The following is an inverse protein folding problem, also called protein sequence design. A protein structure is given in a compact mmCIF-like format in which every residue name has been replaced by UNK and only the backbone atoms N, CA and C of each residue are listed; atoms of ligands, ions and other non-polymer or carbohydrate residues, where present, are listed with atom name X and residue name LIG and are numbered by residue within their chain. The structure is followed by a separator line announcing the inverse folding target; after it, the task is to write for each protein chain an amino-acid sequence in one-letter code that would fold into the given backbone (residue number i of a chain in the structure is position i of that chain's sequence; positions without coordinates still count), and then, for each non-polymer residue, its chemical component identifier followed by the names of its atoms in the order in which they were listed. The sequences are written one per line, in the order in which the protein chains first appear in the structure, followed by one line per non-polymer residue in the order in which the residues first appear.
data_IF_995546839742
#
_entry.id   IF_995546839742
#
_cell.length_a   1.000
_cell.length_b   1.000
_cell.length_c   1.000
_cell.angle_alpha   90.00
_cell.angle_beta   90.00
_cell.angle_gamma   90.00
#
_symmetry.space_group_name_H-M   'P 1'
#
loop_
_entity.id
_entity.type
_entity.pdbx_description
1 polymer ?
#
# COMPACT_ATOMS: atom_id res chain seq x y z
N UNK A 1 -14.95 -48.94 19.09
CA UNK A 1 -14.22 -47.49 19.65
C UNK A 1 -13.05 -47.15 18.98
N UNK A 2 -12.65 -48.69 18.67
CA UNK A 2 -11.01 -47.89 18.22
C UNK A 2 -11.01 -47.25 16.67
N UNK A 3 -12.08 -47.61 16.10
CA UNK A 3 -11.90 -47.25 14.43
C UNK A 3 -12.87 -45.34 14.78
N UNK A 4 -13.44 -45.71 15.79
CA UNK A 4 -14.10 -43.90 15.64
C UNK A 4 -12.67 -43.07 16.20
N UNK A 5 -11.76 -43.69 16.96
CA UNK A 5 -10.85 -42.60 17.68
C UNK A 5 -9.42 -42.98 16.54
N UNK A 6 -9.25 -43.70 15.82
CA UNK A 6 -8.66 -43.45 14.63
C UNK A 6 -9.16 -42.81 13.09
N UNK A 7 -10.29 -42.86 13.37
CA UNK A 7 -11.06 -42.11 11.89
C UNK A 7 -10.95 -40.45 12.48
N UNK A 8 -11.08 -40.29 14.03
CA UNK A 8 -11.17 -38.76 14.57
C UNK A 8 -9.69 -38.11 14.49
N UNK A 9 -8.45 -39.32 14.45
CA UNK A 9 -7.33 -38.91 14.43
C UNK A 9 -6.67 -38.68 12.85
N UNK A 10 -6.98 -38.97 11.93
CA UNK A 10 -6.95 -38.97 10.71
C UNK A 10 -7.82 -37.82 10.12
N UNK A 11 -8.69 -37.64 10.28
CA UNK A 11 -9.49 -35.97 10.01
C UNK A 11 -8.95 -34.54 11.10
N UNK A 12 -8.29 -34.84 12.35
CA UNK A 12 -8.16 -33.92 12.78
C UNK A 12 -6.16 -33.72 11.94
N UNK A 13 -5.53 -34.81 11.42
CA UNK A 13 -4.40 -34.55 10.47
C UNK A 13 -4.59 -34.06 9.21
N UNK A 14 -5.64 -34.19 8.73
CA UNK A 14 -5.81 -33.58 7.41
C UNK A 14 -6.35 -32.03 7.55
N UNK A 15 -7.27 -31.83 8.14
CA UNK A 15 -7.22 -30.47 8.88
C UNK A 15 -6.26 -30.03 9.23
N UNK A 16 -4.94 -30.35 9.74
CA UNK A 16 -3.59 -30.04 10.24
C UNK A 16 -2.78 -29.40 8.73
N UNK A 17 -3.41 -30.46 7.96
CA UNK A 17 -2.16 -30.47 6.73
C UNK A 17 -2.67 -29.45 6.22
N UNK A 18 -4.44 -29.38 5.52
CA UNK A 18 -4.82 -28.22 4.84
C UNK A 18 -5.02 -26.88 5.35
N UNK A 19 -4.83 -26.72 6.46
CA UNK A 19 -4.17 -25.84 7.28
C UNK A 19 -3.12 -24.67 7.55
N UNK A 20 -2.38 -25.90 6.69
CA UNK A 20 -0.58 -25.49 6.59
C UNK A 20 -0.45 -25.41 5.24
N UNK A 21 -1.22 -26.34 3.93
CA UNK A 21 -0.96 -25.77 2.81
C UNK A 21 -1.57 -24.66 2.48
N UNK A 22 -2.79 -24.36 2.84
CA UNK A 22 -3.88 -22.76 3.08
C UNK A 22 -2.02 -21.28 3.66
N UNK A 23 -1.80 -22.10 4.85
CA UNK A 23 -0.55 -20.50 5.23
C UNK A 23 0.75 -20.80 4.16
N UNK A 24 0.96 -22.09 3.44
CA UNK A 24 1.77 -21.68 2.43
C UNK A 24 1.54 -21.08 1.19
N UNK A 25 0.10 -21.30 1.14
CA UNK A 25 -0.33 -20.14 -0.17
C UNK A 25 -0.78 -18.76 0.26
N UNK A 26 -0.57 -18.60 1.56
CA UNK A 26 -0.94 -17.20 2.11
C UNK A 26 0.35 -16.48 1.29
N UNK A 27 -0.32 -15.13 0.21
CA UNK A 27 0.54 -14.16 -0.16
C UNK A 27 1.10 -13.17 0.89
N UNK A 28 2.36 -13.06 0.70
CA UNK A 28 3.02 -11.94 1.12
C UNK A 28 2.59 -10.62 1.12
N UNK A 29 2.78 -9.72 2.11
CA UNK A 29 2.05 -8.62 1.59
C UNK A 29 2.69 -7.88 1.00
N UNK A 30 2.44 -6.88 0.11
CA UNK A 30 3.44 -5.80 -0.45
C UNK A 30 2.54 -4.69 -0.25
N UNK A 31 3.06 -3.31 -0.09
CA UNK A 31 3.11 -2.46 0.00
C UNK A 31 3.45 -1.36 -1.04
N UNK A 32 2.71 -1.09 -2.58
CA UNK A 32 2.98 -0.57 -3.89
C UNK A 32 2.24 0.74 -3.55
N UNK A 33 3.15 1.69 -3.93
CA UNK A 33 2.94 3.56 -4.26
C UNK A 33 2.64 3.70 -5.75
N UNK A 34 1.67 3.79 -6.25
CA UNK A 34 1.24 3.66 -7.43
C UNK A 34 1.47 5.28 -7.44
N UNK A 35 2.22 6.35 -8.39
CA UNK A 35 2.37 7.47 -8.93
C UNK A 35 2.88 8.19 -10.18
N UNK A 36 2.52 9.16 -10.57
CA UNK A 36 3.41 9.85 -11.43
C UNK A 36 5.03 9.78 -11.03
N UNK A 37 5.69 9.53 -11.86
CA UNK A 37 7.12 10.17 -11.75
C UNK A 37 7.32 11.79 -11.60
N UNK A 38 6.49 12.60 -11.87
CA UNK A 38 6.44 13.74 -12.19
C UNK A 38 6.31 14.59 -10.35
N UNK A 39 5.52 12.94 -9.68
CA UNK A 39 5.73 13.11 -8.17
C UNK A 39 6.32 12.72 -6.98
N UNK A 40 7.36 12.40 -7.84
CA UNK A 40 8.57 11.29 -6.84
C UNK A 40 8.45 11.85 -5.66
N UNK A 41 8.85 13.49 -5.45
CA UNK A 41 9.09 13.96 -4.11
C UNK A 41 7.82 13.62 -3.57
N UNK A 42 6.60 13.72 -3.58
CA UNK A 42 5.77 13.33 -2.73
C UNK A 42 6.02 11.63 -1.93
N UNK A 43 6.33 10.91 -2.91
CA UNK A 43 6.23 9.47 -3.40
C UNK A 43 7.80 9.24 -2.29
N UNK A 44 8.67 9.56 -2.17
CA UNK A 44 9.88 9.31 -1.58
C UNK A 44 9.79 10.11 -0.43
N UNK A 45 9.08 10.90 0.24
CA UNK A 45 8.53 12.10 1.56
C UNK A 45 7.76 10.42 2.26
N UNK A 46 6.74 10.55 1.83
CA UNK A 46 5.87 9.07 1.73
C UNK A 46 6.52 7.45 2.06
N UNK A 47 7.45 7.53 1.74
CA UNK A 47 8.16 6.53 1.88
C UNK A 47 9.17 6.57 2.70
N UNK A 48 10.03 7.73 3.21
CA UNK A 48 10.63 8.20 4.14
C UNK A 48 9.68 8.36 5.64
N UNK A 49 8.47 8.63 5.48
CA UNK A 49 7.63 8.63 6.52
C UNK A 49 7.23 6.88 6.81
N UNK A 50 6.86 6.34 5.84
CA UNK A 50 6.11 4.91 6.23
C UNK A 50 7.44 3.51 6.54
N UNK A 51 8.65 4.10 6.51
CA UNK A 51 10.23 3.56 7.44
C UNK A 51 9.76 3.42 8.76
N UNK A 52 9.34 4.64 9.14
CA UNK A 52 9.06 4.11 10.80
C UNK A 52 8.12 3.24 11.34
N UNK A 53 6.91 3.12 10.17
CA UNK A 53 6.11 1.64 10.71
C UNK A 53 6.79 0.06 10.49
N UNK A 54 8.54 0.57 9.78
CA UNK A 54 8.64 -0.70 9.37
C UNK A 54 9.04 -1.28 8.21
N UNK A 55 8.47 -0.51 7.17
CA UNK A 55 8.43 -0.51 5.79
C UNK A 55 9.58 -0.56 5.37
N UNK A 56 10.10 -1.40 4.06
CA UNK A 56 11.24 -1.38 3.73
C UNK A 56 11.10 -1.97 2.11
N UNK A 57 12.59 -2.25 1.74
CA UNK A 57 12.65 -3.07 0.06
C UNK A 57 12.01 -4.29 -0.03
N UNK A 58 11.77 -4.86 1.38
CA UNK A 58 10.93 -6.37 1.06
C UNK A 58 9.87 -6.21 1.21
N UNK A 59 9.32 -5.38 1.68
CA UNK A 59 7.73 -5.21 1.73
C UNK A 59 7.03 -3.88 1.03
N UNK A 60 7.69 -3.16 0.91
CA UNK A 60 7.30 -2.00 -0.30
C UNK A 60 7.82 -1.92 -1.07
N UNK A 61 7.28 -1.41 -2.44
CA UNK A 61 7.32 -0.94 -4.00
C UNK A 61 6.97 0.26 -4.25
N UNK A 62 8.49 1.01 -5.06
CA UNK A 62 7.96 2.45 -4.98
C UNK A 62 8.81 2.79 -6.38
N UNK A 63 8.26 2.85 -7.80
CA UNK A 63 8.91 2.71 -8.75
C UNK A 63 9.78 3.93 -9.08
N UNK A 64 10.14 4.67 -8.84
CA UNK A 64 10.72 6.37 -8.46
C UNK A 64 11.84 6.25 -7.50
N UNK A 65 11.39 5.49 -5.99
CA UNK A 65 12.72 6.13 -5.07
C UNK A 65 13.53 4.60 -5.03
N UNK A 66 15.14 5.10 -5.68
CA UNK A 66 16.21 4.41 -5.40
C UNK A 66 16.29 3.36 -4.28
N UNK A 67 16.23 2.24 -4.45
CA UNK A 67 16.52 0.91 -3.32
C UNK A 67 15.00 0.58 -3.28
N UNK A 68 13.75 1.03 -3.58
CA UNK A 68 12.39 0.28 -3.62
C UNK A 68 11.91 0.16 -5.08
N UNK A 69 12.76 0.42 -6.27
CA UNK A 69 12.69 0.69 -7.43
C UNK A 69 12.68 -0.78 -8.15
N UNK A 70 12.33 -0.86 -9.39
CA UNK A 70 12.85 -2.14 -10.13
C UNK A 70 14.36 -2.18 -10.20
N UNK A 71 14.98 -3.13 -10.26
CA UNK A 71 16.44 -3.51 -10.72
C UNK A 71 16.80 -3.10 -12.04
N UNK A 72 18.07 -2.52 -12.57
CA UNK A 72 18.37 -1.97 -13.78
C UNK A 72 17.75 -3.48 -15.03
N UNK A 73 17.22 -2.71 -16.10
CA UNK A 73 17.10 -3.67 -16.65
C UNK A 73 16.10 -4.29 -17.09
N UNK A 74 15.12 -4.66 -16.06
CA UNK A 74 13.64 -5.19 -15.87
C UNK A 74 12.69 -4.21 -16.44
N UNK A 75 11.76 -5.18 -17.26
CA UNK A 75 10.86 -4.63 -17.65
C UNK A 75 9.63 -4.17 -16.15
N UNK A 76 9.43 -2.57 -16.71
CA UNK A 76 8.49 -2.20 -15.22
C UNK A 76 7.01 -2.95 -15.39
N UNK A 77 6.59 -3.29 -16.40
CA UNK A 77 4.54 -3.76 -16.58
C UNK A 77 5.04 -5.27 -16.65
N UNK A 78 5.95 -6.18 -16.51
CA UNK A 78 6.11 -7.45 -16.17
C UNK A 78 6.49 -7.91 -15.06
N UNK A 79 7.16 -6.95 -14.50
CA UNK A 79 7.61 -6.78 -12.36
C UNK A 79 6.58 -6.56 -11.94
N UNK A 80 5.40 -5.21 -12.18
CA UNK A 80 4.99 -5.08 -11.78
C UNK A 80 3.53 -6.19 -12.13
N UNK A 81 3.15 -6.83 -13.24
CA UNK A 81 2.22 -7.91 -13.41
C UNK A 81 2.73 -9.32 -12.31
N UNK A 82 4.04 -9.84 -12.19
CA UNK A 82 4.34 -10.67 -11.74
C UNK A 82 4.32 -10.34 -10.48
N UNK A 83 4.33 -9.13 -9.36
CA UNK A 83 4.08 -8.80 -8.09
C UNK A 83 2.73 -8.73 -7.60
N UNK A 84 2.10 -8.17 -8.67
CA UNK A 84 0.26 -8.61 -9.00
C UNK A 84 0.00 -9.89 -8.63
N UNK A 85 0.80 -10.86 -9.14
CA UNK A 85 0.31 -12.43 -9.04
C UNK A 85 0.72 -13.00 -7.46
N UNK A 86 2.10 -12.31 -7.72
CA UNK A 86 2.69 -13.48 -6.17
C UNK A 86 2.12 -12.76 -4.92
N UNK A 87 2.16 -11.76 -4.85
CA UNK A 87 1.80 -10.90 -3.84
C UNK A 87 0.52 -10.65 -2.94
N UNK A 88 0.21 -10.30 -1.85
CA UNK A 88 -1.22 -9.90 -1.74
C UNK A 88 -0.55 -7.95 -1.74
N UNK A 89 -1.17 -7.46 -1.99
CA UNK A 89 -1.02 -6.05 -2.53
C UNK A 89 -1.70 -5.39 -1.92
N UNK A 90 -1.20 -4.47 -1.21
CA UNK A 90 -2.18 -3.04 -0.46
C UNK A 90 -1.53 -1.46 -1.62
N UNK A 91 -2.38 -0.91 -1.99
CA UNK A 91 -2.00 -0.07 -3.30
C UNK A 91 -2.25 1.17 -2.26
N UNK A 92 -1.40 2.58 -2.51
CA UNK A 92 -1.49 3.82 -2.23
C UNK A 92 -1.55 4.74 -3.51
N UNK A 93 -2.48 4.70 -4.26
CA UNK A 93 -2.69 5.77 -5.02
C UNK A 93 -2.46 7.32 -4.36
N UNK A 94 -1.01 7.60 -5.45
CA UNK A 94 -1.30 9.23 -4.84
C UNK A 94 -1.88 10.06 -6.45
N UNK A 95 -3.23 10.58 -6.07
CA UNK A 95 -4.14 10.64 -7.27
C UNK A 95 -3.70 12.51 -6.89
N UNK A 96 -3.14 12.71 -8.77
CA UNK A 96 -2.52 14.37 -9.20
C UNK A 96 -3.42 14.55 -10.20
N UNK A 97 -2.97 15.76 -10.60
CA UNK A 97 -2.67 15.56 -12.35
C UNK A 97 -2.20 15.36 -13.43
N UNK A 98 -0.39 14.79 -12.67
CA UNK A 98 0.16 14.25 -13.27
C UNK A 98 0.08 12.86 -13.28
N UNK A 99 -0.94 12.34 -12.12
CA UNK A 99 -1.54 10.78 -12.31
C UNK A 99 -2.28 10.59 -13.27
N UNK A 100 -3.25 11.40 -13.76
CA UNK A 100 -4.39 11.13 -14.24
C UNK A 100 -3.87 11.36 -15.88
N UNK A 101 -2.91 12.29 -16.43
CA UNK A 101 -2.27 12.31 -17.37
C UNK A 101 -1.13 11.06 -18.03
N UNK A 102 -1.09 10.10 -16.41
CA UNK A 102 0.02 9.39 -16.55
C UNK A 102 -0.90 8.20 -17.33
N UNK A 103 -0.29 7.42 -18.77
CA UNK A 103 -0.80 6.03 -19.07
C UNK A 103 -1.17 5.13 -18.16
N UNK A 104 0.41 4.82 -17.82
CA UNK A 104 1.00 3.98 -17.00
C UNK A 104 -0.18 3.82 -15.68
N UNK A 105 0.32 5.16 -14.89
CA UNK A 105 -1.05 4.97 -13.52
C UNK A 105 -2.27 4.92 -13.94
N UNK A 106 -3.05 5.29 -14.73
CA UNK A 106 -3.98 4.92 -14.99
C UNK A 106 -4.17 3.09 -15.51
N UNK A 107 -3.73 2.19 -15.91
CA UNK A 107 -3.36 0.99 -15.88
C UNK A 107 -3.33 0.60 -14.94
N UNK A 108 -2.46 1.11 -13.95
CA UNK A 108 -2.37 0.33 -12.80
C UNK A 108 -3.11 0.60 -11.80
N UNK A 109 -4.20 2.00 -11.65
CA UNK A 109 -5.21 2.14 -11.06
C UNK A 109 -6.26 0.65 -11.32
N UNK A 110 -6.43 0.52 -13.06
CA UNK A 110 -6.95 -0.49 -13.35
C UNK A 110 -7.15 -1.61 -12.77
N UNK A 111 -5.24 -2.43 -12.99
CA UNK A 111 -5.02 -3.52 -12.23
C UNK A 111 -5.97 -3.71 -10.61
N UNK A 112 -5.49 -2.42 -10.11
CA UNK A 112 -5.80 -2.53 -8.54
C UNK A 112 -7.46 -2.80 -8.14
N UNK A 113 -8.15 -2.42 -9.05
CA UNK A 113 -9.49 -2.37 -9.14
C UNK A 113 -10.04 -4.22 -9.70
N UNK A 114 -9.48 -4.62 -10.88
CA UNK A 114 -9.89 -6.06 -11.19
C UNK A 114 -9.23 -6.47 -10.44
N UNK A 115 -8.55 -6.65 -9.71
CA UNK A 115 -7.73 -7.52 -8.95
C UNK A 115 -8.15 -7.30 -7.60
N UNK A 116 -9.06 -6.42 -6.82
CA UNK A 116 -9.82 -5.87 -6.05
C UNK A 116 -8.76 -5.90 -4.51
N UNK A 117 -7.66 -5.54 -4.91
CA UNK A 117 -6.87 -5.06 -3.80
C UNK A 117 -7.26 -4.16 -3.31
N UNK A 118 -6.47 -4.10 -2.00
CA UNK A 118 -7.01 -3.38 -0.79
C UNK A 118 -6.04 -1.83 -1.12
N UNK A 119 -6.70 -0.68 -1.15
CA UNK A 119 -6.06 0.53 -1.38
C UNK A 119 -6.33 1.64 -0.84
N UNK A 120 -5.37 2.39 -0.36
CA UNK A 120 -5.87 3.77 0.56
C UNK A 120 -5.58 4.87 -0.67
N UNK A 121 -6.25 6.38 -1.47
CA UNK A 121 -5.65 7.13 -1.99
C UNK A 121 -5.32 8.22 -0.62
N UNK A 122 -4.49 8.98 -1.61
CA UNK A 122 -3.92 10.28 -1.12
C UNK A 122 -3.94 11.33 -2.31
N UNK A 123 -4.61 12.28 -2.22
CA UNK A 123 -4.96 13.30 -3.04
C UNK A 123 -3.45 14.88 -2.90
N UNK A 124 -2.92 14.69 -4.06
CA UNK A 124 -2.06 15.44 -4.13
C UNK A 124 -2.52 16.95 -3.73
N UNK A 125 -1.65 18.47 -3.62
CA UNK A 125 -1.86 19.36 -3.39
C UNK A 125 -2.03 20.00 -5.16
N UNK A 126 -2.92 20.74 -5.51
CA UNK A 126 -3.60 21.17 -6.59
C UNK A 126 -4.11 20.30 -7.45
N UNK A 127 -4.72 19.01 -6.62
CA UNK A 127 -5.88 17.92 -7.32
C UNK A 127 -6.92 18.19 -6.11
N UNK A 128 -8.39 18.01 -6.34
CA UNK A 128 -8.76 18.33 -5.50
C UNK A 128 -10.06 16.64 -6.06
N UNK A 129 -10.81 16.56 -4.53
CA UNK A 129 -11.34 14.99 -4.35
C UNK A 129 -12.86 14.79 -5.72
N UNK A 130 -13.68 15.91 -6.26
CA UNK A 130 -14.35 15.94 -7.06
C UNK A 130 -13.59 15.47 -8.57
N UNK A 131 -12.58 16.19 -8.43
CA UNK A 131 -11.70 15.44 -9.82
C UNK A 131 -11.28 14.14 -10.07
N UNK A 132 -11.51 13.38 -8.84
CA UNK A 132 -11.55 11.55 -9.19
C UNK A 132 -12.03 10.73 -9.76
N UNK A 133 -11.16 10.26 -10.83
CA UNK A 133 -12.64 9.89 -11.98
C UNK A 133 -11.84 7.87 -12.41
N UNK A 134 -12.36 7.45 -12.65
CA UNK A 134 -12.25 5.98 -12.89
C UNK A 134 -12.36 4.74 -11.71
N UNK A 135 -11.42 4.23 -11.47
CA UNK A 135 -12.17 2.73 -11.28
C UNK A 135 -11.56 2.95 -9.05
N UNK A 136 -11.45 4.32 -9.26
CA UNK A 136 -11.37 4.42 -7.61
C UNK A 136 -12.64 5.14 -7.24
N UNK A 137 -13.51 4.56 -5.98
CA UNK A 137 -14.49 5.00 -5.47
C UNK A 137 -14.31 6.38 -5.15
N UNK A 138 -14.79 7.38 -5.32
CA UNK A 138 -14.78 8.73 -4.92
C UNK A 138 -15.48 8.82 -3.12
N UNK A 139 -16.30 7.89 -2.93
CA UNK A 139 -16.93 7.65 -1.56
C UNK A 139 -15.86 7.57 -0.56
N UNK A 140 -14.65 6.92 -1.03
CA UNK A 140 -13.76 6.01 -0.28
C UNK A 140 -13.47 7.30 0.39
N UNK A 141 -12.97 7.91 1.85
CA UNK A 141 -12.70 8.73 2.29
C UNK A 141 -11.08 8.60 2.16
N UNK A 142 -10.78 9.73 1.03
CA UNK A 142 -9.30 9.50 1.08
C UNK A 142 -8.40 10.81 1.89
N UNK A 143 -6.98 10.54 2.18
CA UNK A 143 -6.62 11.74 2.64
C UNK A 143 -6.05 12.92 1.76
N UNK A 144 -6.27 14.24 1.75
CA UNK A 144 -6.30 15.18 1.28
C UNK A 144 -5.12 15.81 1.76
N UNK A 145 -4.19 16.30 1.24
CA UNK A 145 -2.98 16.55 1.98
C UNK A 145 -2.73 18.24 1.79
N UNK A 146 -3.76 19.02 1.57
CA UNK A 146 -3.92 20.55 1.57
C UNK A 146 -4.99 20.68 2.70
N UNK A 147 -5.53 19.62 3.10
CA UNK A 147 -6.72 19.87 4.13
C UNK A 147 -5.88 19.98 5.54
N UNK A 148 -5.24 20.92 6.19
CA UNK A 148 -4.82 21.13 7.26
C UNK A 148 -5.72 20.74 8.52
N UNK A 149 -6.88 20.69 8.51
CA UNK A 149 -7.56 20.32 9.78
C UNK A 149 -7.76 19.00 10.30
N UNK A 150 -7.56 18.28 8.86
CA UNK A 150 -8.42 16.20 9.14
C UNK A 150 -7.13 15.55 8.44
N UNK A 151 -5.85 16.42 7.82
CA UNK A 151 -4.72 15.72 7.16
C UNK A 151 -3.67 14.56 8.17
N UNK A 152 -3.64 15.41 9.33
CA UNK A 152 -3.31 14.24 10.73
C UNK A 152 -3.91 13.27 10.85
N UNK A 153 -5.17 13.36 11.03
CA UNK A 153 -5.95 12.20 11.75
C UNK A 153 -6.45 11.69 10.46
N UNK A 154 -6.25 11.47 9.08
CA UNK A 154 -6.32 10.82 7.99
C UNK A 154 -5.25 10.00 7.75
N UNK A 155 -4.13 10.34 8.13
CA UNK A 155 -2.42 10.06 7.96
C UNK A 155 -2.86 8.65 9.24
N UNK A 156 -2.84 9.18 10.26
CA UNK A 156 -3.27 8.05 11.36
C UNK A 156 -4.08 7.14 11.21
N UNK A 157 -5.56 7.41 10.12
CA UNK A 157 -6.16 6.71 10.01
C UNK A 157 -5.71 5.62 8.90
N UNK A 158 -4.54 5.86 8.37
CA UNK A 158 -4.13 5.06 6.96
C UNK A 158 -2.86 4.17 7.89
N UNK A 159 -1.94 4.49 8.80
CA UNK A 159 -1.26 4.07 9.71
C UNK A 159 -1.74 2.99 10.13
N UNK A 160 -2.89 2.62 10.89
CA UNK A 160 -3.80 1.60 11.28
C UNK A 160 -4.21 0.53 10.69
N UNK A 161 -4.53 1.37 8.71
CA UNK A 161 -4.63 0.19 7.98
C UNK A 161 -3.37 -0.61 7.84
N UNK A 162 -2.54 -0.10 7.50
CA UNK A 162 -1.41 -0.27 6.67
C UNK A 162 -1.07 -1.27 8.37
N UNK A 163 -0.90 -1.29 9.69
CA UNK A 163 -0.62 -2.15 10.81
C UNK A 163 -1.35 -3.06 10.58
N UNK A 164 -2.54 -2.81 10.79
CA UNK A 164 -3.71 -4.40 10.47
C UNK A 164 -3.41 -5.16 9.08
N UNK A 165 -3.16 -4.47 7.83
CA UNK A 165 -3.36 -5.56 6.66
C UNK A 165 -1.75 -6.06 6.62
N UNK A 166 -0.31 -5.56 7.06
CA UNK A 166 0.54 -5.50 7.14
C UNK A 166 1.10 -6.80 8.43
N UNK A 167 -0.23 -6.61 9.03
CA UNK A 167 0.50 -7.42 11.07
C UNK A 167 1.94 -6.38 11.48
N UNK A 168 2.34 -5.42 11.29
CA UNK A 168 2.80 -4.24 11.88
C UNK A 168 3.30 -5.20 13.32
N UNK A 169 4.49 -4.40 14.60
CA UNK A 169 4.30 -4.49 15.37
C UNK A 169 3.42 -3.18 15.79
N UNK A 170 2.45 -3.10 16.97
CA UNK A 170 2.26 -1.58 17.24
C UNK A 170 2.88 -1.03 17.79
N UNK A 171 3.30 0.54 17.16
CA UNK A 171 4.43 1.63 17.46
C UNK A 171 4.18 2.16 19.56
N UNK A 172 4.69 1.38 20.13
CA UNK A 172 4.26 1.96 21.52
C UNK A 172 4.68 3.42 22.03
N UNK A 173 5.41 4.00 21.01
CA UNK A 173 5.82 5.64 20.99
C UNK A 173 5.08 6.65 19.79
N UNK A 174 4.22 6.93 19.92
CA UNK A 174 3.75 7.77 18.64
C UNK A 174 4.55 9.29 18.34
N UNK A 175 5.44 9.60 19.08
CA UNK A 175 6.49 10.81 19.05
C UNK A 175 6.82 10.42 17.64
N UNK A 176 8.13 9.38 17.38
CA UNK A 176 8.80 9.07 15.79
C UNK A 176 7.28 9.64 14.72
N UNK A 177 6.24 8.53 14.76
CA UNK A 177 5.22 8.82 13.73
C UNK A 177 5.16 10.04 14.07
N UNK A 178 4.74 11.07 14.60
CA UNK A 178 4.45 12.41 14.41
C UNK A 178 5.22 13.12 13.82
N UNK A 179 6.41 12.99 14.11
CA UNK A 179 7.44 13.87 13.50
C UNK A 179 7.92 13.42 12.33
N UNK A 180 8.20 12.45 11.85
CA UNK A 180 7.72 11.52 10.44
C UNK A 180 6.80 12.43 9.22
N UNK A 181 5.69 11.72 10.25
CA UNK A 181 4.42 12.70 9.46
C UNK A 181 4.38 14.32 9.10
N UNK A 182 4.92 15.02 10.29
CA UNK A 182 5.06 16.59 10.30
C UNK A 182 5.69 16.49 9.50
N UNK A 183 6.92 15.67 9.22
CA UNK A 183 8.11 16.51 8.22
C UNK A 183 7.55 16.01 6.80
N UNK A 184 6.68 15.03 6.23
CA UNK A 184 6.32 14.54 4.88
C UNK A 184 5.64 15.61 4.93
N UNK A 185 4.78 16.41 5.88
CA UNK A 185 3.50 17.69 5.17
C UNK A 185 4.53 18.67 4.92
N UNK A 186 5.02 19.39 5.80
CA UNK A 186 6.31 20.08 5.49
C UNK A 186 7.22 20.13 4.11
N UNK A 187 7.76 18.99 3.57
CA UNK A 187 8.30 18.82 2.47
C UNK A 187 7.06 18.98 1.16
N UNK A 188 6.08 18.56 1.68
CA UNK A 188 4.58 19.18 0.87
C UNK A 188 4.43 20.76 0.41
N UNK A 189 4.75 21.62 1.48
CA UNK A 189 4.31 22.85 1.74
C UNK A 189 5.18 23.69 1.07
N UNK A 190 6.27 23.20 0.55
CA UNK A 190 7.79 23.94 0.32
C UNK A 190 7.45 23.85 -1.28
N UNK A 191 6.77 23.20 -1.89
CA UNK A 191 6.05 23.10 -3.31
C UNK A 191 4.73 23.83 -3.70
N UNK A 192 4.90 24.94 -3.08
CA UNK A 192 3.75 26.02 -3.51
C UNK A 192 4.80 27.27 -4.00
#
# INVERSE_FOLDING_TARGET
RLLIQEGLEILSQQEKNEKKDEKLKAKKPLLFISHSSADEVIASSLVAMLRTLGFNKRNLFCSSVPGYDIPEGEDIYDTLSAKFMEYDIYVILLLSKNYYDSVACLNEMGATWVLKAKYSTIVCPGFTVPEIKGAVNPRKMAVVLNDSKRVNGKLNQLKGHLIEFFHLPEVEDDTIWENDRNEFLKSIEKKK
#
